data_IF_550304483599
#
_entry.id   IF_550304483599
#
_cell.length_a   1.000
_cell.length_b   1.000
_cell.length_c   1.000
_cell.angle_alpha   90.00
_cell.angle_beta   90.00
_cell.angle_gamma   90.00
#
_symmetry.space_group_name_H-M   'P 1'
#
loop_
_entity.id
_entity.type
_entity.pdbx_description
1 polymer ?
#
# COMPACT_ATOMS: atom_id res chain seq x y z
N UNK A 1 -15.40 -18.72 -3.47
CA UNK A 1 -14.42 -17.27 -2.75
C UNK A 1 -14.80 -16.02 -2.60
N UNK A 2 -14.66 -15.57 -1.55
CA UNK A 2 -15.16 -14.02 -0.98
C UNK A 2 -14.14 -13.25 -1.03
N UNK A 3 -14.66 -11.79 -1.99
CA UNK A 3 -13.68 -10.58 -1.50
C UNK A 3 -14.03 -10.02 -0.40
N UNK A 4 -13.40 -9.98 0.92
CA UNK A 4 -13.46 -9.27 1.61
C UNK A 4 -13.64 -7.64 1.89
N UNK A 5 -12.52 -7.35 1.48
CA UNK A 5 -11.86 -6.14 1.11
C UNK A 5 -11.33 -5.52 -0.06
N UNK A 6 -11.39 -4.75 -0.83
CA UNK A 6 -10.68 -4.21 -1.89
C UNK A 6 -10.72 -2.79 -1.72
N UNK A 7 -9.67 -2.25 -1.00
CA UNK A 7 -9.20 -0.90 -1.04
C UNK A 7 -8.10 0.06 -1.66
N UNK A 8 -7.55 1.23 -1.82
CA UNK A 8 -6.58 1.61 -2.19
C UNK A 8 -5.69 1.02 -0.86
N UNK A 9 -4.26 1.69 -1.03
CA UNK A 9 -3.25 1.06 0.49
C UNK A 9 -2.66 2.43 0.18
N UNK A 10 -2.75 2.73 1.19
CA UNK A 10 -2.10 4.29 1.45
C UNK A 10 -0.61 3.92 1.19
N UNK A 11 0.08 5.15 1.32
CA UNK A 11 1.45 5.78 1.57
C UNK A 11 2.34 4.19 0.94
N UNK A 12 2.37 3.65 -0.30
CA UNK A 12 2.31 2.29 -1.00
C UNK A 12 2.96 3.06 -1.69
N UNK A 13 2.33 4.24 -2.63
CA UNK A 13 3.00 4.96 -3.76
C UNK A 13 4.72 5.76 -3.69
N UNK A 14 5.86 5.74 -4.22
CA UNK A 14 6.86 5.91 -3.92
C UNK A 14 6.73 7.75 -3.78
N UNK A 15 7.52 8.06 -2.87
CA UNK A 15 7.05 9.65 -2.18
C UNK A 15 8.09 10.56 -3.56
N UNK A 16 7.29 12.03 -4.21
CA UNK A 16 8.19 12.73 -5.23
C UNK A 16 7.27 14.02 -5.02
N UNK A 17 8.17 14.91 -5.97
CA UNK A 17 6.79 16.03 -6.22
C UNK A 17 6.08 15.72 -6.96
N UNK A 18 6.11 14.55 -8.15
CA UNK A 18 5.22 13.79 -8.57
C UNK A 18 4.76 12.38 -7.72
N UNK A 19 3.93 11.80 -6.77
CA UNK A 19 3.39 10.59 -6.15
C UNK A 19 3.44 9.52 -6.97
N UNK A 20 4.44 8.50 -7.17
CA UNK A 20 4.15 6.88 -7.55
C UNK A 20 2.92 6.81 -7.72
N UNK A 21 1.87 6.12 -8.37
CA UNK A 21 0.75 5.71 -8.17
C UNK A 21 0.60 4.11 -6.78
N UNK A 22 0.03 4.53 -5.88
CA UNK A 22 -1.01 3.72 -5.04
C UNK A 22 -1.06 2.03 -4.94
N UNK A 23 -0.43 1.21 -4.58
CA UNK A 23 -1.37 0.00 -4.82
C UNK A 23 -2.73 -0.56 -4.00
N UNK A 24 -3.25 -1.63 -4.08
CA UNK A 24 -4.14 -2.14 -3.24
C UNK A 24 -4.21 -2.70 -2.32
N UNK A 25 -4.86 -2.98 -1.22
CA UNK A 25 -5.29 -4.72 -0.30
C UNK A 25 -6.25 -5.03 -0.92
N UNK A 26 -5.95 -6.16 -0.86
CA UNK A 26 -7.35 -7.20 -1.48
C UNK A 26 -7.13 -8.62 -0.79
N UNK A 27 -8.53 -8.62 -0.02
CA UNK A 27 -8.27 -10.16 1.21
C UNK A 27 -9.73 -10.49 0.39
N UNK A 28 -8.84 -12.39 0.41
CA UNK A 28 -9.85 -13.26 -0.16
C UNK A 28 -9.76 -14.14 0.63
N UNK A 29 -11.28 -14.90 0.73
CA UNK A 29 -11.35 -15.42 1.57
C UNK A 29 -11.78 -16.94 0.85
N UNK A 30 -11.64 -18.27 1.12
CA UNK A 30 -12.58 -19.24 0.81
C UNK A 30 -13.33 -19.56 1.62
N UNK A 31 -14.71 -19.63 1.12
CA UNK A 31 -15.97 -19.99 1.80
C UNK A 31 -16.68 -21.32 1.02
N UNK A 32 -15.92 -21.95 0.46
CA UNK A 32 -16.39 -23.48 -0.13
C UNK A 32 -15.96 -24.21 0.90
N UNK A 33 -16.78 -25.39 1.07
CA UNK A 33 -16.92 -26.89 1.09
C UNK A 33 -15.70 -27.71 0.94
N UNK A 34 -14.41 -26.87 0.12
CA UNK A 34 -13.78 -27.60 -0.59
C UNK A 34 -12.17 -26.44 -0.94
N UNK A 35 -10.98 -27.08 -0.30
CA UNK A 35 -9.87 -26.46 -0.09
C UNK A 35 -9.48 -25.42 -2.04
N UNK A 36 -8.93 -24.74 -1.52
CA UNK A 36 -9.10 -23.84 -2.97
C UNK A 36 -7.16 -23.41 -3.17
N UNK A 37 -7.06 -23.71 -4.66
CA UNK A 37 -5.44 -23.31 -4.58
C UNK A 37 -5.17 -21.75 -5.51
N UNK A 38 -4.66 -21.14 -4.46
CA UNK A 38 -3.86 -19.55 -4.81
C UNK A 38 -2.74 -20.13 -5.55
N UNK A 39 -2.69 -20.11 -6.87
CA UNK A 39 -1.20 -20.02 -7.22
C UNK A 39 -0.93 -18.73 -7.79
N UNK A 40 0.05 -18.42 -7.20
CA UNK A 40 0.71 -17.03 -7.49
C UNK A 40 1.61 -16.55 -8.25
N UNK A 41 1.88 -15.34 -8.49
CA UNK A 41 3.29 -15.31 -9.47
C UNK A 41 3.45 -13.65 -9.05
N UNK A 42 3.43 -12.84 -8.36
CA UNK A 42 3.70 -11.85 -6.97
C UNK A 42 4.94 -11.27 -7.99
N UNK A 43 5.10 -10.25 -8.57
CA UNK A 43 5.86 -9.44 -8.74
C UNK A 43 5.35 -7.88 -8.92
N UNK A 44 6.40 -6.69 -7.99
CA UNK A 44 7.43 -6.74 -7.29
C UNK A 44 7.77 -6.87 -6.24
N UNK A 45 8.44 -8.16 -5.30
CA UNK A 45 8.80 -8.55 -3.96
C UNK A 45 9.83 -8.93 -3.54
N UNK A 46 10.82 -7.94 -4.33
CA UNK A 46 12.37 -7.86 -4.09
C UNK A 46 12.76 -6.65 -4.39
N UNK A 47 12.55 -5.78 -4.79
CA UNK A 47 13.18 -4.76 -5.85
C UNK A 47 12.15 -3.73 -5.69
N UNK A 48 12.10 -3.13 -5.15
CA UNK A 48 10.52 -2.14 -5.70
C UNK A 48 10.64 -1.26 -6.87
N UNK A 49 9.69 -1.03 -7.58
CA UNK A 49 9.62 0.18 -8.67
C UNK A 49 10.39 1.46 -7.89
N UNK A 50 11.59 1.70 -8.40
CA UNK A 50 12.53 2.85 -8.48
C UNK A 50 12.00 3.99 -8.51
N UNK A 51 11.71 5.33 -7.42
CA UNK A 51 12.28 6.32 -8.20
C UNK A 51 12.92 7.04 -8.97
N UNK A 52 12.78 8.38 -9.34
CA UNK A 52 13.84 8.94 -10.63
C UNK A 52 13.71 10.29 -9.85
N UNK A 53 15.13 10.59 -10.51
CA UNK A 53 15.35 12.34 -10.87
C UNK A 53 15.20 12.76 -9.03
N UNK A 54 15.78 12.12 -8.03
CA UNK A 54 15.42 12.68 -7.06
C UNK A 54 14.24 11.81 -5.92
N UNK A 55 13.20 11.04 -6.53
CA UNK A 55 11.90 10.41 -6.29
C UNK A 55 12.18 9.20 -5.64
N UNK A 56 11.02 8.75 -4.35
CA UNK A 56 11.42 7.06 -3.37
C UNK A 56 11.15 6.41 -4.33
N UNK A 57 11.62 5.32 -3.41
CA UNK A 57 10.88 4.18 -4.56
C UNK A 57 9.62 3.91 -4.02
N UNK A 58 8.23 2.99 -4.26
CA UNK A 58 7.34 2.78 -3.86
C UNK A 58 7.26 1.51 -3.15
N UNK A 59 6.57 0.91 -2.49
CA UNK A 59 6.35 -0.03 -1.69
C UNK A 59 6.61 -1.37 -2.34
N UNK A 60 6.90 -2.28 -2.07
CA UNK A 60 6.65 -3.76 -2.73
C UNK A 60 5.56 -4.69 -2.34
N UNK A 61 5.45 -5.40 -3.48
CA UNK A 61 3.95 -6.59 -3.04
C UNK A 61 4.29 -7.29 -2.20
N UNK A 62 3.99 -7.90 -1.31
CA UNK A 62 3.55 -8.50 -0.19
C UNK A 62 1.88 -9.78 -0.37
N UNK A 63 2.20 -10.94 -0.40
CA UNK A 63 1.19 -11.75 -0.02
C UNK A 63 1.64 -12.76 1.12
N UNK A 64 0.24 -12.71 2.07
CA UNK A 64 -0.53 -12.89 3.29
C UNK A 64 -0.99 -13.87 3.50
N UNK A 65 -0.93 -15.06 4.05
CA UNK A 65 -2.34 -15.82 4.31
C UNK A 65 -2.37 -15.65 6.29
N UNK A 66 -3.41 -15.47 6.65
CA UNK A 66 -3.17 -15.04 8.14
C UNK A 66 -2.59 -14.16 8.59
N UNK A 67 -2.77 -12.45 7.83
CA UNK A 67 -1.39 -12.12 8.24
C UNK A 67 0.20 -12.28 8.81
N UNK A 68 0.15 -13.49 8.16
CA UNK A 68 1.64 -14.01 7.95
C UNK A 68 2.23 -13.92 6.63
N UNK A 69 3.33 -13.18 6.15
CA UNK A 69 4.43 -13.26 4.39
C UNK A 69 4.21 -14.65 4.43
N UNK A 70 3.92 -15.07 3.21
CA UNK A 70 3.82 -16.23 2.31
C UNK A 70 5.02 -15.70 1.07
N UNK A 71 5.42 -16.67 0.45
CA UNK A 71 6.58 -16.64 -0.35
C UNK A 71 5.50 -16.01 -1.64
N UNK A 72 5.91 -15.14 -2.12
CA UNK A 72 4.71 -14.26 -3.41
C UNK A 72 4.96 -15.44 -5.08
N UNK A 73 5.45 -16.58 -4.94
CA UNK A 73 5.71 -17.31 -6.13
C UNK A 73 5.12 -18.55 -5.30
N UNK A 74 4.52 -18.94 -6.12
CA UNK A 74 3.64 -20.82 -5.65
C UNK A 74 2.40 -20.90 -5.64
N UNK A 75 2.30 -22.42 -5.41
CA UNK A 75 0.84 -22.70 -4.76
C UNK A 75 0.25 -22.74 -3.40
N UNK A 76 -0.45 -21.82 -3.02
CA UNK A 76 -0.54 -21.69 -1.67
C UNK A 76 -2.19 -22.89 -1.42
N UNK A 77 -2.50 -23.35 -0.50
CA UNK A 77 -3.92 -23.79 -0.10
C UNK A 77 -4.92 -23.04 0.86
N UNK A 78 -6.11 -22.62 0.04
CA UNK A 78 -7.12 -21.91 1.49
C UNK A 78 -7.89 -22.98 2.05
N UNK A 79 -7.77 -23.26 2.88
CA UNK A 79 -8.74 -24.69 3.73
C UNK A 79 -10.08 -23.86 3.83
N UNK A 80 -11.43 -24.40 3.71
CA UNK A 80 -13.05 -24.42 4.01
C UNK A 80 -12.53 -23.03 4.84
N UNK A 81 -13.86 -22.41 4.77
CA UNK A 81 -14.39 -21.61 6.12
C UNK A 81 -15.66 -21.01 6.57
N UNK A 82 -16.39 -21.23 7.21
CA UNK A 82 -18.05 -20.75 6.93
C UNK A 82 -18.17 -19.35 7.34
N UNK A 83 -18.17 -19.21 8.48
CA UNK A 83 -18.28 -18.21 9.55
C UNK A 83 -17.40 -17.42 10.51
N UNK A 84 -16.37 -18.12 11.43
CA UNK A 84 -15.42 -17.17 11.75
C UNK A 84 -13.65 -17.40 11.29
N UNK A 85 -13.15 -16.53 10.60
CA UNK A 85 -12.36 -16.50 10.42
C UNK A 85 -10.90 -17.77 11.72
N UNK A 86 -10.89 -18.95 10.94
CA UNK A 86 -9.87 -19.69 11.71
C UNK A 86 -8.23 -19.90 10.85
N UNK A 87 -7.40 -20.09 11.27
CA UNK A 87 -6.17 -19.80 10.36
C UNK A 87 -6.30 -20.74 9.22
N UNK A 88 -5.88 -20.34 8.31
CA UNK A 88 -5.28 -20.56 6.46
C UNK A 88 -6.26 -20.43 6.03
N UNK A 89 -7.67 -19.63 6.31
CA UNK A 89 -8.70 -19.49 5.13
C UNK A 89 -8.60 -18.40 4.45
N UNK A 90 -7.44 -16.96 4.39
CA UNK A 90 -7.63 -15.91 3.59
C UNK A 90 -6.51 -15.36 3.57
N UNK A 91 -6.03 -15.30 2.10
CA UNK A 91 -5.29 -14.30 1.35
C UNK A 91 -5.42 -12.97 0.91
N UNK A 92 -4.33 -12.51 1.50
CA UNK A 92 -3.94 -11.04 1.44
C UNK A 92 -3.07 -10.43 0.73
N UNK A 93 -3.31 -9.58 -0.17
CA UNK A 93 -2.84 -9.47 -1.46
C UNK A 93 -2.18 -7.84 -0.98
N UNK A 94 -1.44 -7.90 -0.76
CA UNK A 94 -0.77 -6.05 -0.85
C UNK A 94 -0.02 -5.72 -1.67
N UNK A 95 -0.48 -5.08 -2.88
CA UNK A 95 -0.32 -4.65 -4.20
C UNK A 95 0.89 -3.77 -4.05
N UNK A 96 2.26 -3.85 -4.93
CA UNK A 96 3.45 -2.65 -4.90
C UNK A 96 2.60 -1.21 -4.78
N UNK A 97 3.20 -0.02 -4.86
CA UNK A 97 2.96 0.87 -5.52
C UNK A 97 4.30 0.77 -6.91
N UNK A 98 3.80 1.97 -7.07
CA UNK A 98 5.43 2.96 -8.22
C UNK A 98 5.92 3.65 -7.56
N UNK A 99 7.13 3.81 -8.08
CA UNK A 99 8.18 5.20 -7.52
C UNK A 99 8.01 6.47 -8.00
N UNK A 100 8.11 7.21 -7.05
CA UNK A 100 7.80 8.95 -7.26
C UNK A 100 8.94 9.02 -8.47
N UNK A 101 8.79 10.07 -8.57
CA UNK A 101 9.42 11.58 -9.57
C UNK A 101 9.48 12.68 -9.15
N UNK A 102 11.03 13.39 -9.05
CA UNK A 102 11.30 14.59 -8.48
C UNK A 102 11.40 14.49 -6.83
N UNK A 103 12.30 15.58 -6.30
CA UNK A 103 12.09 15.88 -4.75
C UNK A 103 10.77 15.67 -4.02
N UNK A 104 10.56 14.90 -3.23
CA UNK A 104 9.44 15.29 -2.56
C UNK A 104 9.26 16.37 -1.93
N UNK A 105 10.54 16.87 -1.59
CA UNK A 105 10.24 18.55 -0.63
C UNK A 105 9.86 19.68 -1.57
N UNK A 106 9.78 18.95 -2.66
CA UNK A 106 9.31 20.01 -3.90
C UNK A 106 7.58 20.19 -4.01
N UNK A 107 7.30 19.30 -3.55
CA UNK A 107 5.91 18.83 -3.69
C UNK A 107 5.22 19.64 -3.00
N UNK A 108 3.72 20.19 -4.22
CA UNK A 108 2.88 21.42 -3.78
C UNK A 108 2.30 21.30 -2.52
N UNK A 109 1.99 22.24 -1.95
CA UNK A 109 1.22 22.01 -0.57
C UNK A 109 0.14 21.55 -0.44
N UNK A 110 -0.67 21.80 -1.67
CA UNK A 110 -1.97 21.92 -1.56
C UNK A 110 -2.09 20.81 -1.87
N UNK A 111 -1.44 19.55 -2.93
CA UNK A 111 -1.27 18.51 -3.74
C UNK A 111 -1.25 17.72 -2.53
N UNK A 112 -0.17 17.86 -1.47
CA UNK A 112 0.09 17.17 -0.43
C UNK A 112 -1.18 17.00 0.25
N UNK A 113 -1.63 18.22 0.78
CA UNK A 113 -3.20 18.33 1.50
C UNK A 113 -4.22 17.70 1.12
N UNK A 114 -4.46 17.31 -0.26
CA UNK A 114 -5.09 16.68 -1.13
C UNK A 114 -5.08 15.41 -0.81
N UNK A 115 -4.00 14.56 -1.40
CA UNK A 115 -3.51 13.20 -1.32
C UNK A 115 -3.79 12.56 0.15
N UNK A 116 -3.38 13.56 1.82
CA UNK A 116 -3.94 13.00 3.05
C UNK A 116 -5.22 13.50 2.65
N UNK A 117 -6.14 13.93 2.41
CA UNK A 117 -7.90 14.27 2.52
C UNK A 117 -8.25 12.85 1.91
N UNK A 118 -7.60 12.91 0.52
CA UNK A 118 -8.61 11.27 -0.09
C UNK A 118 -7.83 10.04 0.22
N UNK A 119 -7.22 9.98 0.93
CA UNK A 119 -6.55 9.12 1.76
C UNK A 119 -5.05 8.23 0.67
N UNK A 120 -4.45 9.12 -0.10
CA UNK A 120 -3.52 8.26 -0.37
C UNK A 120 -2.01 8.16 0.06
N UNK A 121 -2.16 9.26 1.13
CA UNK A 121 -0.69 9.75 1.70
C UNK A 121 -1.36 9.91 3.24
N UNK A 122 -0.69 9.47 4.39
CA UNK A 122 -1.23 9.25 6.10
C UNK A 122 -0.61 10.69 6.25
N UNK A 123 -1.44 11.23 7.63
CA UNK A 123 -0.89 12.30 7.58
C UNK A 123 1.01 12.23 8.63
N UNK A 124 1.46 11.06 8.69
CA UNK A 124 2.50 10.97 9.43
C UNK A 124 3.34 10.59 8.23
N UNK A 125 2.92 10.28 7.30
CA UNK A 125 3.57 9.97 5.77
C UNK A 125 4.00 11.21 4.89
N UNK A 126 2.97 12.39 5.23
CA UNK A 126 3.11 13.67 4.60
C UNK A 126 4.35 14.51 5.65
N UNK A 127 4.40 14.27 7.00
CA UNK A 127 4.96 14.80 7.60
C UNK A 127 6.57 14.26 6.99
N UNK A 128 6.64 12.91 7.53
CA UNK A 128 7.86 12.18 6.58
C UNK A 128 8.70 12.19 6.01
N UNK A 129 8.03 12.09 4.71
CA UNK A 129 8.14 12.54 3.28
C UNK A 129 8.55 13.57 2.34
N UNK A 130 7.08 14.50 3.01
CA UNK A 130 7.27 15.64 2.27
C UNK A 130 7.05 16.69 2.89
N UNK A 131 7.64 16.59 4.17
CA UNK A 131 7.86 17.56 5.29
C UNK A 131 6.94 18.59 5.07
N UNK A 132 5.66 18.00 5.33
CA UNK A 132 4.42 19.20 5.34
C UNK A 132 3.28 18.31 6.60
N UNK A 133 3.09 19.24 7.48
CA UNK A 133 2.08 18.83 8.67
C UNK A 133 0.47 19.28 7.92
N UNK A 134 -0.63 18.67 8.22
CA UNK A 134 -1.51 18.64 7.62
C UNK A 134 -3.02 18.66 9.23
N UNK A 135 -3.37 19.65 9.00
CA UNK A 135 -4.44 19.83 10.26
C UNK A 135 -5.74 19.37 9.29
N UNK A 136 -6.18 18.03 9.64
CA UNK A 136 -7.61 17.01 9.08
C UNK A 136 -8.73 17.32 9.20
N UNK A 137 -9.00 18.86 10.46
CA UNK A 137 -9.97 18.75 10.40
C UNK A 137 -10.66 20.05 9.72
N UNK A 138 -9.81 20.82 8.86
CA UNK A 138 -9.68 21.86 8.00
C UNK A 138 -9.51 21.87 6.71
N UNK A 139 -8.16 20.96 6.67
CA UNK A 139 -7.81 20.48 5.81
C UNK A 139 -6.70 21.30 5.00
N UNK A 140 -5.69 21.99 6.14
CA UNK A 140 -4.52 22.99 6.35
C UNK A 140 -3.28 22.41 5.92
N UNK A 141 -2.75 22.79 5.31
CA UNK A 141 -1.19 22.55 5.26
C UNK A 141 0.03 23.42 5.85
N UNK A 142 0.94 22.95 6.27
CA UNK A 142 2.16 23.90 6.54
C UNK A 142 3.50 23.03 6.39
N UNK A 143 4.54 23.66 5.71
CA UNK A 143 5.79 23.13 4.99
C UNK A 143 6.15 23.30 7.21
N UNK A 144 6.81 22.17 7.21
CA UNK A 144 7.58 21.87 8.15
C UNK A 144 9.28 23.02 7.91
N UNK A 145 10.10 23.50 8.72
CA UNK A 145 11.41 24.03 8.54
C UNK A 145 12.12 22.81 8.82
N UNK A 146 13.03 23.31 7.25
CA UNK A 146 14.31 21.88 7.39
C UNK A 146 14.82 22.20 8.25
N UNK A 147 15.24 21.41 9.34
CA UNK A 147 16.04 21.56 10.94
C UNK A 147 17.42 21.05 9.40
N UNK A 148 17.98 22.41 9.53
CA UNK A 148 18.96 22.54 8.86
C UNK A 148 20.46 22.07 9.87
#
# INVERSE_FOLDING_TARGET
LLVRCKELRPDSGGPGQFRGGIGQRIEIQNRSAWPAVAACFGNPTAFPAAGYLGGRPGALRELRIEDKPVHPKGRHVLYPGEQVLLPGQALTLLDAGAGGFGNPLTRQLERVVADVREGYVSPEAARRDYGVEVETSRWVGRRLAADL
#
